data_IF_226961357780
#
_entry.id   IF_226961357780
#
_cell.length_a   1.000
_cell.length_b   1.000
_cell.length_c   1.000
_cell.angle_alpha   90.00
_cell.angle_beta   90.00
_cell.angle_gamma   90.00
#
_symmetry.space_group_name_H-M   'P 1'
#
loop_
_entity.id
_entity.type
_entity.pdbx_description
1 polymer ?
#
# COMPACT_ATOMS: atom_id res chain seq x y z
N UNK A 1 -21.45 -8.63 -9.09
CA UNK A 1 -20.57 -8.22 -7.72
C UNK A 1 -19.97 -6.30 -8.41
N UNK A 2 -19.16 -6.42 -9.66
CA UNK A 2 -18.74 -4.97 -9.99
C UNK A 2 -20.46 -3.89 -10.27
N UNK A 3 -21.37 -4.07 -10.61
CA UNK A 3 -22.11 -3.16 -10.81
C UNK A 3 -21.89 -2.27 -9.64
N UNK A 4 -21.72 -2.97 -8.35
CA UNK A 4 -22.37 -2.28 -6.65
C UNK A 4 -20.92 -0.88 -7.27
N UNK A 5 -19.97 -1.02 -7.59
CA UNK A 5 -18.72 -0.36 -7.93
C UNK A 5 -19.21 1.07 -8.42
N UNK A 6 -20.11 1.27 -8.94
CA UNK A 6 -20.92 2.67 -9.60
C UNK A 6 -21.54 3.35 -8.85
N UNK A 7 -22.45 2.71 -7.23
CA UNK A 7 -22.59 3.35 -6.38
C UNK A 7 -21.94 3.97 -5.31
N UNK A 8 -20.41 3.93 -5.51
CA UNK A 8 -19.05 4.43 -4.67
C UNK A 8 -18.90 5.48 -5.52
N UNK A 9 -18.62 5.35 -6.59
CA UNK A 9 -18.06 6.38 -7.54
C UNK A 9 -18.87 7.61 -7.99
N UNK A 10 -18.49 8.64 -7.99
CA UNK A 10 -19.09 9.98 -8.27
C UNK A 10 -18.58 10.61 -9.14
N UNK A 11 -19.08 11.20 -10.24
CA UNK A 11 -18.70 12.34 -11.70
C UNK A 11 -18.31 11.62 -12.45
N UNK A 12 -17.10 12.11 -13.11
CA UNK A 12 -16.21 11.61 -13.98
C UNK A 12 -15.72 9.88 -13.76
N UNK A 13 -15.45 10.04 -12.64
CA UNK A 13 -14.95 7.96 -11.95
C UNK A 13 -16.01 7.21 -12.64
N UNK A 14 -17.31 7.93 -12.24
CA UNK A 14 -18.27 6.97 -12.49
C UNK A 14 -18.55 6.92 -14.23
N UNK A 15 -18.82 7.93 -14.69
CA UNK A 15 -19.01 7.88 -15.95
C UNK A 15 -18.22 6.85 -16.71
N UNK A 16 -16.52 7.27 -17.25
CA UNK A 16 -15.51 5.88 -17.06
C UNK A 16 -16.14 4.51 -16.77
N UNK A 17 -16.39 4.59 -15.45
CA UNK A 17 -16.71 3.30 -14.92
C UNK A 17 -17.83 2.79 -15.91
N UNK A 18 -18.74 3.61 -15.66
CA UNK A 18 -20.18 3.11 -16.91
C UNK A 18 -19.95 2.62 -18.41
N UNK A 19 -18.69 3.39 -19.04
CA UNK A 19 -18.15 3.42 -20.07
C UNK A 19 -17.77 2.22 -20.35
N UNK A 20 -16.81 1.41 -19.25
CA UNK A 20 -15.97 0.94 -19.23
C UNK A 20 -16.01 -0.57 -19.06
N UNK A 21 -17.48 -0.51 -18.22
CA UNK A 21 -17.81 -1.94 -17.13
C UNK A 21 -17.82 -3.37 -17.99
N UNK A 22 -18.07 -3.24 -19.55
CA UNK A 22 -18.17 -4.24 -20.62
C UNK A 22 -16.50 -5.02 -20.57
N UNK A 23 -15.43 -4.27 -20.26
CA UNK A 23 -14.04 -4.38 -20.06
C UNK A 23 -13.71 -5.15 -18.89
N UNK A 24 -14.20 -4.92 -17.94
CA UNK A 24 -13.41 -5.25 -16.43
C UNK A 24 -14.18 -6.85 -16.23
N UNK A 25 -13.30 -7.56 -16.54
CA UNK A 25 -13.46 -9.10 -16.48
C UNK A 25 -13.12 -9.57 -15.04
N UNK A 26 -12.37 -9.06 -14.27
CA UNK A 26 -12.32 -8.96 -12.61
C UNK A 26 -12.49 -7.33 -11.94
N UNK A 27 -12.27 -8.09 -10.62
CA UNK A 27 -11.99 -6.45 -9.80
C UNK A 27 -10.84 -6.34 -9.68
N UNK A 28 -9.48 -7.44 -10.06
CA UNK A 28 -8.27 -7.10 -10.41
C UNK A 28 -8.27 -6.00 -11.45
N UNK A 29 -8.47 -6.38 -12.57
CA UNK A 29 -8.44 -5.62 -13.92
C UNK A 29 -9.34 -4.06 -13.99
N UNK A 30 -10.72 -3.91 -13.20
CA UNK A 30 -10.72 -2.57 -12.68
C UNK A 30 -10.23 -1.88 -11.71
N UNK A 31 -9.45 -2.16 -11.01
CA UNK A 31 -8.94 -1.75 -9.93
C UNK A 31 -7.49 -1.29 -10.64
N UNK A 32 -7.05 -2.03 -11.15
CA UNK A 32 -5.73 -1.56 -11.96
C UNK A 32 -5.61 -0.50 -13.46
N UNK A 33 -6.95 -0.51 -13.52
CA UNK A 33 -7.13 0.42 -14.82
C UNK A 33 -7.73 1.73 -13.96
N UNK A 34 -8.41 1.59 -12.96
CA UNK A 34 -8.82 2.48 -11.92
C UNK A 34 -8.13 3.36 -11.20
N UNK A 35 -6.51 2.84 -11.22
CA UNK A 35 -6.05 3.00 -10.30
C UNK A 35 -4.97 3.91 -11.69
N UNK A 36 -4.79 3.39 -12.27
CA UNK A 36 -3.76 4.15 -13.42
C UNK A 36 -4.26 5.18 -13.90
N UNK A 37 -5.44 5.43 -14.17
CA UNK A 37 -6.25 6.46 -14.48
C UNK A 37 -6.76 7.30 -13.38
N UNK A 38 -6.94 6.88 -12.28
CA UNK A 38 -7.04 8.10 -11.50
C UNK A 38 -6.20 8.20 -10.04
N UNK A 39 -5.34 7.27 -10.36
CA UNK A 39 -3.72 7.73 -9.11
C UNK A 39 -2.83 8.57 -9.46
N UNK A 40 -2.67 9.95 -8.96
CA UNK A 40 -1.56 10.75 -9.65
C UNK A 40 -0.54 10.27 -9.15
N UNK A 41 0.63 10.98 -9.92
CA UNK A 41 1.95 10.51 -9.50
C UNK A 41 2.08 11.54 -8.23
N UNK A 42 1.86 12.14 -7.85
CA UNK A 42 1.40 12.69 -6.49
C UNK A 42 1.01 12.06 -5.39
N UNK A 43 0.13 10.90 -5.58
CA UNK A 43 -0.35 10.12 -4.63
C UNK A 43 0.83 8.71 -4.31
N UNK A 44 1.15 8.38 -5.47
CA UNK A 44 2.99 7.74 -5.33
C UNK A 44 3.69 7.90 -4.64
N UNK A 45 3.90 9.34 -4.55
CA UNK A 45 4.93 10.23 -4.38
C UNK A 45 4.88 10.02 -2.79
N UNK A 46 3.56 10.94 -2.17
CA UNK A 46 3.31 10.93 -1.14
C UNK A 46 3.16 9.76 0.21
N UNK A 47 2.81 8.61 -1.17
CA UNK A 47 2.68 7.17 -0.39
C UNK A 47 4.47 6.88 0.09
N UNK A 48 5.30 7.10 -0.96
CA UNK A 48 7.03 6.85 -1.16
C UNK A 48 7.40 7.92 0.64
N UNK A 49 6.84 9.01 0.75
CA UNK A 49 7.46 10.07 1.28
C UNK A 49 6.70 9.35 2.69
N UNK A 50 5.79 8.99 3.00
CA UNK A 50 5.42 8.88 3.92
C UNK A 50 5.72 7.12 4.99
N UNK A 51 6.05 6.38 3.43
CA UNK A 51 6.81 4.84 3.59
C UNK A 51 8.41 5.25 4.58
N UNK A 52 9.41 6.03 3.55
CA UNK A 52 10.13 6.74 4.55
C UNK A 52 10.29 7.60 5.18
N UNK A 53 9.04 8.33 6.24
CA UNK A 53 8.86 8.80 7.15
C UNK A 53 8.59 7.75 8.35
N UNK A 54 7.93 6.66 8.00
CA UNK A 54 6.96 5.72 8.80
C UNK A 54 8.04 5.00 10.18
N UNK A 55 7.55 5.09 10.87
CA UNK A 55 8.01 5.19 12.37
C UNK A 55 6.95 4.25 13.07
N UNK A 56 7.69 3.56 13.96
CA UNK A 56 6.50 2.75 14.94
C UNK A 56 6.52 3.56 15.84
N UNK A 57 4.61 3.38 16.17
CA UNK A 57 4.63 4.59 17.69
C UNK A 57 4.59 3.87 18.78
N UNK A 58 4.59 4.76 19.94
CA UNK A 58 5.57 4.30 21.19
C UNK A 58 4.22 3.20 21.42
N UNK A 59 2.25 3.74 21.24
CA UNK A 59 1.47 2.77 21.96
C UNK A 59 1.14 1.51 20.41
N UNK A 60 1.81 1.66 19.63
CA UNK A 60 1.45 0.87 18.36
C UNK A 60 1.96 -0.56 18.40
N UNK A 61 1.31 -1.52 18.26
CA UNK A 61 1.22 -3.21 18.29
C UNK A 61 2.44 -3.30 17.14
N UNK A 62 3.29 -4.11 17.00
CA UNK A 62 4.46 -4.49 16.09
C UNK A 62 4.04 -5.15 14.85
N UNK A 63 2.64 -6.11 14.88
CA UNK A 63 1.63 -6.13 13.86
C UNK A 63 1.38 -5.15 12.84
N UNK A 64 0.44 -4.48 13.52
CA UNK A 64 0.38 -3.21 13.03
C UNK A 64 0.82 -2.39 12.07
N UNK A 65 2.06 -2.36 12.71
CA UNK A 65 3.53 -1.32 12.29
C UNK A 65 3.45 -1.77 11.02
N UNK A 66 3.64 -3.18 10.95
CA UNK A 66 4.54 -3.93 9.83
C UNK A 66 3.61 -4.41 8.99
N UNK A 67 2.05 -4.43 8.96
CA UNK A 67 0.80 -4.62 8.15
C UNK A 67 0.72 -3.27 7.37
N UNK A 68 0.98 -1.86 7.67
CA UNK A 68 0.57 -0.83 7.07
C UNK A 68 1.85 -0.60 6.91
N UNK A 69 3.08 -0.83 6.71
CA UNK A 69 4.57 -0.71 6.40
C UNK A 69 4.56 -1.42 4.76
N UNK A 70 3.92 -2.89 5.12
CA UNK A 70 3.87 -3.38 4.19
C UNK A 70 2.68 -2.79 3.15
N UNK A 71 1.73 -2.28 2.97
CA UNK A 71 0.26 -1.65 2.65
C UNK A 71 1.06 -0.98 1.83
N UNK A 72 2.28 0.07 2.47
CA UNK A 72 2.59 1.60 2.13
C UNK A 72 4.03 0.66 0.65
N UNK A 73 4.42 -0.36 1.02
CA UNK A 73 5.59 -0.45 0.41
C UNK A 73 4.61 -1.28 -1.35
N UNK A 74 3.84 -1.69 -1.50
CA UNK A 74 2.60 -2.43 -2.52
C UNK A 74 1.97 -1.06 -2.70
N UNK A 75 1.81 0.16 -2.33
CA UNK A 75 1.30 1.30 -2.72
C UNK A 75 2.02 2.22 -3.90
N UNK A 76 4.04 2.36 -3.42
CA UNK A 76 5.02 2.71 -4.04
C UNK A 76 5.41 1.99 -5.02
N UNK A 77 6.22 0.77 -4.68
CA UNK A 77 5.88 -0.48 -5.99
C UNK A 77 5.42 -1.82 -5.41
N UNK A 78 4.39 -2.07 -6.55
CA UNK A 78 3.82 -3.36 -6.47
C UNK A 78 4.91 -4.78 -6.38
N UNK A 79 5.76 -4.65 -7.19
CA UNK A 79 6.79 -5.44 -7.31
C UNK A 79 8.65 -5.14 -6.00
N UNK A 80 8.13 -4.52 -5.13
CA UNK A 80 9.26 -4.40 -3.85
C UNK A 80 9.78 -5.55 -3.68
N UNK A 81 11.10 -5.51 -3.41
CA UNK A 81 12.00 -6.68 -3.07
C UNK A 81 11.35 -7.25 -1.74
N UNK A 82 11.70 -8.40 -0.73
CA UNK A 82 11.62 -8.69 0.32
C UNK A 82 12.45 -8.17 0.97
N UNK A 83 13.83 -7.71 1.00
CA UNK A 83 14.93 -6.97 1.11
C UNK A 83 14.45 -5.70 1.92
N UNK A 84 14.05 -5.19 0.56
CA UNK A 84 13.73 -3.37 0.52
C UNK A 84 12.24 -3.25 1.61
N UNK A 85 11.49 -4.24 1.70
CA UNK A 85 10.09 -4.36 2.81
C UNK A 85 10.57 -4.10 4.30
N UNK A 86 11.67 -5.50 4.25
CA UNK A 86 12.63 -5.67 5.46
C UNK A 86 13.43 -4.02 5.76
N UNK A 87 13.86 -3.31 4.95
CA UNK A 87 15.00 -2.45 5.32
C UNK A 87 13.90 -1.26 5.77
N UNK A 88 12.48 -1.53 5.15
CA UNK A 88 11.92 0.17 5.88
C UNK A 88 11.21 -0.30 7.13
N UNK A 89 10.87 -1.91 6.96
CA UNK A 89 10.17 -2.05 8.13
C UNK A 89 11.40 -1.94 10.02
N UNK A 90 12.33 -1.86 9.32
CA UNK A 90 13.48 -2.08 9.97
C UNK A 90 13.97 -0.78 10.81
N UNK A 91 14.09 0.36 9.71
CA UNK A 91 14.28 1.61 9.75
C UNK A 91 13.34 2.05 10.78
N UNK A 92 11.97 2.19 10.65
CA UNK A 92 10.83 2.24 11.37
C UNK A 92 10.75 2.08 12.76
N UNK A 93 11.57 0.54 13.19
CA UNK A 93 10.94 -0.19 14.37
C UNK A 93 11.36 0.07 15.26
N UNK A 94 10.80 0.00 16.59
CA UNK A 94 11.11 0.83 17.71
C UNK A 94 12.61 -0.07 18.48
N UNK A 95 13.75 0.92 18.99
CA UNK A 95 15.19 0.63 18.90
C UNK A 95 15.12 -0.73 20.48
N UNK A 96 13.84 -0.68 21.28
CA UNK A 96 14.03 -1.53 22.24
C UNK A 96 13.11 -3.06 21.30
N UNK A 97 12.67 -3.09 20.44
CA UNK A 97 12.43 -4.39 19.72
C UNK A 97 13.37 -4.47 18.72
N UNK A 98 14.30 -3.91 18.04
CA UNK A 98 15.47 -4.17 17.47
C UNK A 98 16.31 -4.62 17.81
N UNK A 99 16.69 -4.58 18.93
CA UNK A 99 17.92 -5.29 20.03
C UNK A 99 17.20 -6.64 20.16
N UNK A 100 16.12 -7.04 20.24
CA UNK A 100 16.03 -8.25 20.06
C UNK A 100 15.58 -9.09 19.09
N UNK A 101 15.55 -8.44 17.73
CA UNK A 101 15.27 -8.92 16.62
C UNK A 101 16.97 -9.31 16.39
N UNK A 102 17.76 -8.81 16.36
CA UNK A 102 19.32 -8.85 16.74
C UNK A 102 20.18 -9.86 17.22
N UNK A 103 19.54 -10.45 18.67
CA UNK A 103 20.08 -11.07 19.17
C UNK A 103 19.54 -12.47 19.04
N UNK A 104 17.90 -12.63 18.10
CA UNK A 104 17.64 -13.73 17.60
C UNK A 104 18.28 -14.33 15.95
N UNK A 105 19.26 -13.56 15.15
CA UNK A 105 19.37 -13.65 14.29
C UNK A 105 20.48 -14.87 14.33
N UNK A 106 20.25 -16.16 13.37
CA UNK A 106 21.41 -16.82 13.42
C UNK A 106 22.98 -16.36 12.70
N UNK A 107 23.86 -16.54 13.25
CA UNK A 107 25.33 -16.34 12.89
C UNK A 107 25.78 -16.50 11.84
#
# INVERSE_FOLDING_TARGET
ALKIISTFLDGHPKQWFIENITIFESWNVFKTQFLHIYSSASSKQLASNHLRTRQQRYDEAVIEYYTDAIKLCKLVDPNMTDASKLDHFYHGLKSSLMKDVLRGAPS
#
